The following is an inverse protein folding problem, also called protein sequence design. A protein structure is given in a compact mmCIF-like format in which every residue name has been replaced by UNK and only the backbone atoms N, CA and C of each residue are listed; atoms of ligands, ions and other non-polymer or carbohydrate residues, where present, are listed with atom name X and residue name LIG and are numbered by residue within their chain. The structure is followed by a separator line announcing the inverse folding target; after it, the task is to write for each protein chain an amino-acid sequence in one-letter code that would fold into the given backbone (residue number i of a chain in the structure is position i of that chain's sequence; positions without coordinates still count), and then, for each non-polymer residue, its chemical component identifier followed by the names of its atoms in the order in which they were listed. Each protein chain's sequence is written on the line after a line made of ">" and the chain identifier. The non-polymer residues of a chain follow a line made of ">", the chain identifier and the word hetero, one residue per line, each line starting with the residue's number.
data_IF_638680310966
#
_entry.id   IF_638680310966
#
_cell.length_a   1.000
_cell.length_b   1.000
_cell.length_c   1.000
_cell.angle_alpha   90.00
_cell.angle_beta   90.00
_cell.angle_gamma   90.00
#
_symmetry.space_group_name_H-M   'P 1'
#
loop_
_entity.id
_entity.type
_entity.pdbx_description
1 polymer ?
#
# COMPACT_ATOMS: atom_id res chain seq x y z
N UNK A 1 -1.72 3.84 20.01
CA UNK A 1 -2.80 4.36 19.21
C UNK A 1 -2.88 5.71 18.15
N UNK A 2 -2.33 6.01 17.97
CA UNK A 2 -2.07 6.97 17.18
C UNK A 2 -1.38 6.48 15.40
N UNK A 3 -0.25 5.30 15.94
CA UNK A 3 -0.13 4.61 14.67
C UNK A 3 -1.00 3.63 13.77
N UNK A 4 -2.39 3.24 14.67
CA UNK A 4 -3.28 2.36 14.24
C UNK A 4 -4.43 3.21 13.41
N UNK A 5 -4.48 4.36 14.18
CA UNK A 5 -5.66 5.41 13.01
C UNK A 5 -4.83 6.00 12.37
N UNK A 6 -3.37 5.90 11.60
CA UNK A 6 -3.08 6.28 11.02
C UNK A 6 -2.71 5.34 9.67
N UNK A 7 -2.66 3.58 10.00
CA UNK A 7 -3.03 2.92 9.22
C UNK A 7 -4.32 3.06 8.46
N UNK A 8 -5.04 3.00 9.33
CA UNK A 8 -6.62 2.96 8.67
C UNK A 8 -6.60 4.33 7.82
N UNK A 9 -5.94 5.18 8.19
CA UNK A 9 -6.16 6.77 7.33
C UNK A 9 -5.37 6.09 5.90
N UNK A 10 -4.42 5.46 5.64
CA UNK A 10 -3.71 4.73 4.54
C UNK A 10 -4.77 3.83 3.59
N UNK A 11 -4.89 2.65 5.00
CA UNK A 11 -6.09 1.72 3.65
C UNK A 11 -7.25 2.35 3.46
N UNK A 12 -7.80 3.42 4.06
CA UNK A 12 -8.83 4.09 3.21
C UNK A 12 -9.00 4.90 2.24
N UNK A 13 -7.29 5.25 2.24
CA UNK A 13 -6.75 6.40 1.05
C UNK A 13 -6.99 4.92 0.13
N UNK A 14 -6.05 4.24 0.12
CA UNK A 14 -5.98 2.90 -0.53
C UNK A 14 -7.18 2.29 -1.20
N UNK A 15 -8.36 2.03 -0.39
CA UNK A 15 -9.36 1.44 -0.81
C UNK A 15 -10.19 2.62 -1.57
N UNK A 16 -10.54 3.88 -1.53
CA UNK A 16 -10.72 4.85 -2.27
C UNK A 16 -10.10 5.00 -3.53
N UNK A 17 -9.28 4.73 -3.96
CA UNK A 17 -7.62 4.72 -4.84
C UNK A 17 -8.22 3.23 -5.63
N UNK A 18 -8.55 2.29 -5.39
CA UNK A 18 -8.95 1.02 -5.67
C UNK A 18 -10.42 1.22 -6.34
N UNK A 19 -11.24 1.79 -5.16
CA UNK A 19 -12.53 1.77 -5.86
C UNK A 19 -13.40 2.73 -7.16
N UNK A 20 -12.95 3.79 -6.44
CA UNK A 20 -13.26 5.19 -7.57
C UNK A 20 -11.73 5.76 -8.28
N UNK A 21 -10.77 4.89 -9.23
CA UNK A 21 -9.49 4.70 -10.16
C UNK A 21 -10.12 6.30 -11.07
N UNK A 22 -10.89 6.19 -11.77
CA UNK A 22 -11.43 7.09 -12.80
C UNK A 22 -11.59 8.22 -11.90
N UNK A 23 -12.61 8.53 -11.02
CA UNK A 23 -12.67 9.95 -10.56
C UNK A 23 -11.69 10.19 -9.13
N UNK A 24 -10.09 9.68 -8.71
CA UNK A 24 -9.45 9.60 -8.00
C UNK A 24 -8.24 10.33 -8.64
N UNK A 25 -7.81 9.95 -10.10
CA UNK A 25 -7.35 10.69 -10.80
C UNK A 25 -7.88 12.37 -11.40
N UNK A 26 -8.97 12.18 -11.61
CA UNK A 26 -9.51 13.44 -11.63
C UNK A 26 -9.14 14.53 -11.15
N UNK A 27 -9.79 13.98 -9.68
CA UNK A 27 -9.32 15.05 -8.22
C UNK A 27 -7.87 14.78 -7.88
N UNK A 28 -7.03 13.91 -8.47
CA UNK A 28 -6.00 13.95 -7.74
C UNK A 28 -4.68 14.96 -8.63
N UNK A 29 -4.88 14.92 -9.75
CA UNK A 29 -4.49 15.44 -11.07
C UNK A 29 -4.01 17.62 -10.77
N UNK A 30 -4.77 18.07 -10.24
CA UNK A 30 -5.06 19.15 -9.68
C UNK A 30 -4.09 19.74 -8.24
N UNK A 31 -5.19 18.58 -7.43
CA UNK A 31 -4.44 18.73 -5.38
C UNK A 31 -5.08 17.69 -5.03
N UNK A 32 -4.33 17.17 -4.23
CA UNK A 32 -4.65 15.65 -3.31
C UNK A 32 -5.75 16.24 -2.41
N UNK A 33 -6.80 16.27 -2.86
CA UNK A 33 -7.82 16.57 -1.96
C UNK A 33 -8.32 15.73 -1.04
N UNK A 34 -8.57 14.68 -1.28
CA UNK A 34 -8.96 13.28 -0.84
C UNK A 34 -7.82 12.83 0.66
N UNK A 35 -6.56 13.14 -0.24
CA UNK A 35 -5.71 13.17 1.04
C UNK A 35 -5.74 13.93 2.07
N UNK A 36 -5.54 14.77 1.65
CA UNK A 36 -6.42 15.98 2.68
C UNK A 36 -7.58 15.57 3.51
N UNK A 37 -8.71 15.70 3.10
CA UNK A 37 -9.60 15.45 3.78
C UNK A 37 -9.17 14.24 4.92
N UNK A 38 -8.40 12.95 4.57
CA UNK A 38 -8.41 11.77 5.15
C UNK A 38 -7.04 12.33 6.30
N UNK A 39 -6.54 13.30 6.27
CA UNK A 39 -5.63 13.42 7.18
C UNK A 39 -6.48 14.58 8.19
N UNK A 40 -7.42 15.58 7.86
CA UNK A 40 -8.34 15.97 8.69
C UNK A 40 -9.16 15.42 9.69
N UNK A 41 -9.82 14.48 8.91
CA UNK A 41 -10.28 13.60 10.13
C UNK A 41 -9.59 12.77 10.68
N UNK A 42 -8.40 12.43 10.41
CA UNK A 42 -7.46 11.39 11.17
C UNK A 42 -7.19 12.20 12.62
N UNK A 43 -6.87 13.71 12.28
CA UNK A 43 -6.60 14.53 13.21
C UNK A 43 -7.79 14.95 14.52
N UNK A 44 -9.25 15.31 13.79
CA UNK A 44 -10.09 15.19 14.53
C UNK A 44 -10.41 13.81 15.46
N UNK A 45 -10.28 12.71 14.80
CA UNK A 45 -10.16 11.68 15.08
C UNK A 45 -9.14 11.54 16.78
N UNK A 46 -7.71 11.77 16.36
CA UNK A 46 -7.17 12.17 17.05
C UNK A 46 -7.06 12.94 18.64
N UNK A 47 -7.63 14.20 18.12
CA UNK A 47 -8.31 15.54 19.51
C UNK A 47 -9.34 14.62 20.24
N UNK A 48 -10.46 13.94 19.53
CA UNK A 48 -11.51 13.11 20.18
C UNK A 48 -10.90 11.85 21.26
N UNK A 49 -9.90 11.10 20.57
CA UNK A 49 -9.48 10.33 21.37
C UNK A 49 -9.10 10.79 22.70
N UNK A 50 -7.62 11.86 22.68
CA UNK A 50 -6.81 12.43 23.40
C UNK A 50 -8.11 13.26 24.43
N UNK A 51 -9.09 13.78 24.09
CA UNK A 51 -10.36 14.45 24.93
C UNK A 51 -11.19 13.21 26.11
N UNK A 52 -11.23 11.85 25.33
CA UNK A 52 -11.88 10.73 26.05
C UNK A 52 -10.87 9.82 26.77
N UNK A 53 -9.31 9.93 26.62
CA UNK A 53 -8.56 9.63 27.45
C UNK A 53 -8.22 10.31 29.07
N UNK A 54 -8.99 11.55 28.66
CA UNK A 54 -9.05 11.91 30.17
C UNK A 54 -9.76 12.12 30.78
N UNK A 55 -10.87 11.30 30.58
CA UNK A 55 -11.96 10.65 31.45
C UNK A 55 -11.83 9.23 31.62
N UNK A 56 -11.86 8.93 33.84
CA UNK A 56 -11.81 7.87 34.24
C UNK A 56 -12.07 6.36 33.49
N UNK A 57 -13.11 6.35 32.28
CA UNK A 57 -13.10 5.52 31.83
C UNK A 57 -12.22 4.66 30.58
N UNK A 58 -10.92 4.82 31.23
CA UNK A 58 -9.48 5.00 30.26
C UNK A 58 -9.32 3.53 30.41
N UNK A 59 -9.70 2.69 31.58
CA UNK A 59 -9.43 1.49 30.70
C UNK A 59 -10.20 0.21 29.60
N UNK A 60 -11.29 0.38 30.04
CA UNK A 60 -12.26 -0.73 29.37
C UNK A 60 -12.32 0.02 27.92
N UNK A 61 -12.18 1.58 27.53
CA UNK A 61 -12.25 2.00 26.26
C UNK A 61 -11.39 2.05 25.56
N UNK A 62 -9.80 2.32 25.91
CA UNK A 62 -8.89 1.88 25.22
C UNK A 62 -8.64 0.40 24.67
N UNK A 63 -9.31 -0.68 25.52
CA UNK A 63 -8.89 -1.99 24.91
C UNK A 63 -10.36 -2.19 23.45
N UNK A 64 -11.57 -1.68 24.17
CA UNK A 64 -12.28 -2.01 23.07
C UNK A 64 -11.83 -1.30 22.07
N UNK A 65 -11.24 0.14 22.09
CA UNK A 65 -10.90 1.00 20.64
C UNK A 65 -9.84 0.23 19.93
N UNK A 66 -8.64 -0.41 20.77
CA UNK A 66 -7.68 -1.31 20.18
C UNK A 66 -8.36 -2.54 19.40
N UNK A 67 -8.96 -3.17 19.96
CA UNK A 67 -9.83 -4.40 19.12
C UNK A 67 -10.31 -4.36 18.10
N UNK A 68 -11.49 -3.14 18.30
CA UNK A 68 -12.41 -2.53 17.08
C UNK A 68 -11.11 -2.03 16.19
N UNK A 69 -10.30 -1.51 16.25
CA UNK A 69 -9.79 -0.80 15.47
C UNK A 69 -8.35 -2.29 14.54
N UNK A 70 -8.01 -2.69 15.45
CA UNK A 70 -7.17 -3.91 14.86
C UNK A 70 -8.44 -4.81 13.88
N UNK A 71 -9.22 -5.12 14.26
CA UNK A 71 -10.63 -6.10 13.62
C UNK A 71 -10.51 -5.36 12.31
N UNK A 72 -10.75 -4.13 12.44
CA UNK A 72 -11.22 -3.62 11.01
C UNK A 72 -10.07 -3.15 10.17
N UNK A 73 -8.82 -2.77 10.88
CA UNK A 73 -7.60 -2.81 9.61
C UNK A 73 -7.24 -4.25 9.09
N UNK A 74 -7.26 -5.79 9.67
CA UNK A 74 -7.33 -6.55 9.64
C UNK A 74 -8.50 -6.77 8.35
N UNK A 75 -9.57 -6.85 9.00
CA UNK A 75 -10.96 -6.78 7.49
C UNK A 75 -10.10 -6.43 6.29
N UNK A 76 -10.27 -5.01 6.34
CA UNK A 76 -9.60 -3.96 4.88
C UNK A 76 -8.52 -4.75 4.59
N UNK A 77 -7.51 -5.30 5.33
CA UNK A 77 -6.31 -6.05 4.69
C UNK A 77 -6.78 -6.82 3.79
N UNK A 78 -7.33 -8.00 4.22
CA UNK A 78 -8.12 -8.82 3.29
C UNK A 78 -8.87 -8.73 2.19
N UNK A 79 -10.01 -7.23 2.26
CA UNK A 79 -10.76 -7.26 1.36
C UNK A 79 -10.04 -6.20 0.19
N UNK A 80 -9.04 -4.90 0.65
CA UNK A 80 -8.68 -4.95 -0.72
C UNK A 80 -8.05 -5.37 -1.57
N UNK A 81 -7.16 -6.52 -1.37
CA UNK A 81 -6.77 -7.76 -2.52
C UNK A 81 -7.96 -8.32 -3.23
N UNK A 82 -8.83 -8.42 -2.64
CA UNK A 82 -10.33 -9.38 -3.45
C UNK A 82 -10.81 -7.83 -3.75
N UNK A 83 -10.77 -7.22 -3.23
CA UNK A 83 -11.59 -5.76 -4.36
C UNK A 83 -10.90 -5.54 -5.18
N UNK A 84 -9.43 -5.09 -5.52
CA UNK A 84 -8.93 -4.65 -6.98
C UNK A 84 -8.94 -5.93 -7.67
N UNK A 85 -8.39 -7.28 -7.65
CA UNK A 85 -8.89 -8.32 -7.98
C UNK A 85 -10.08 -8.42 -9.05
N UNK A 86 -10.80 -8.23 -8.16
CA UNK A 86 -12.48 -8.05 -8.69
C UNK A 86 -12.53 -7.51 -10.10
N UNK A 87 -11.85 -6.28 -9.33
CA UNK A 87 -12.07 -4.66 -10.37
C UNK A 87 -11.14 -4.58 -11.50
N UNK A 88 -10.16 -5.28 -11.64
CA UNK A 88 -8.87 -6.05 -12.81
C UNK A 88 -9.41 -6.99 -13.95
N UNK A 89 -10.10 -7.76 -13.13
CA UNK A 89 -11.17 -9.04 -13.92
C UNK A 89 -12.36 -8.15 -14.67
N UNK A 90 -13.00 -7.56 -14.04
CA UNK A 90 -14.06 -6.88 -15.08
C UNK A 90 -13.51 -5.78 -15.67
N UNK A 91 -12.28 -5.06 -15.88
CA UNK A 91 -11.72 -5.07 -16.99
C UNK A 91 -10.84 -5.44 -17.99
N UNK A 92 -10.81 -6.45 -17.67
CA UNK A 92 -9.78 -7.78 -18.32
C UNK A 92 -10.91 -8.21 -19.30
N UNK A 93 -12.32 -8.42 -19.11
CA UNK A 93 -13.37 -9.00 -19.87
C UNK A 93 -13.37 -8.34 -21.26
N UNK A 94 -13.34 -8.90 -22.54
CA UNK A 94 -13.93 -7.94 -23.58
C UNK A 94 -15.38 -7.52 -24.02
N UNK A 95 -15.97 -7.93 -23.16
CA UNK A 95 -17.75 -7.59 -23.36
C UNK A 95 -17.93 -6.25 -22.61
N UNK A 96 -16.91 -5.75 -21.87
CA UNK A 96 -17.12 -4.59 -20.97
C UNK A 96 -16.20 -3.51 -21.82
N UNK A 97 -15.22 -4.04 -22.57
CA UNK A 97 -13.94 -3.36 -23.39
C UNK A 97 -14.84 -2.16 -24.51
N UNK A 98 -15.63 -2.76 -25.11
CA UNK A 98 -16.39 -2.30 -26.02
C UNK A 98 -16.66 -0.73 -26.16
N UNK A 99 -16.01 0.40 -24.79
CA UNK A 99 -16.54 1.57 -25.01
C UNK A 99 -15.84 2.51 -24.96
N UNK A 100 -14.18 2.15 -25.40
CA UNK A 100 -13.26 3.10 -26.17
C UNK A 100 -11.76 2.19 -26.13
N UNK A 101 -11.56 1.42 -27.26
CA UNK A 101 -9.80 0.94 -27.32
C UNK A 101 -8.62 1.74 -26.66
N UNK A 102 -9.00 3.20 -27.16
CA UNK A 102 -7.55 3.89 -26.54
C UNK A 102 -8.13 4.07 -24.94
N UNK A 103 -8.72 4.57 -24.41
CA UNK A 103 -9.62 4.66 -23.15
C UNK A 103 -9.20 3.26 -22.04
N UNK A 104 -9.24 2.08 -22.50
CA UNK A 104 -9.45 0.45 -22.16
C UNK A 104 -7.55 0.35 -21.70
N UNK A 105 -6.77 0.95 -22.86
CA UNK A 105 -5.18 0.60 -22.37
C UNK A 105 -4.45 1.18 -21.16
N UNK A 106 -4.64 2.76 -21.04
CA UNK A 106 -4.53 3.63 -20.13
C UNK A 106 -5.11 2.95 -18.41
N UNK A 107 -6.44 2.69 -18.78
CA UNK A 107 -7.01 2.11 -17.32
C UNK A 107 -6.84 0.41 -16.89
N UNK A 108 -6.39 -0.15 -17.56
CA UNK A 108 -5.69 -1.10 -17.64
C UNK A 108 -4.43 -1.18 -17.17
N UNK A 109 -3.27 -0.34 -17.76
CA UNK A 109 -2.37 -0.43 -16.91
C UNK A 109 -2.23 0.35 -15.42
N UNK A 110 -3.58 1.30 -15.44
CA UNK A 110 -3.54 1.73 -14.00
C UNK A 110 -3.93 0.73 -12.88
N UNK A 111 -5.32 -0.03 -13.35
CA UNK A 111 -5.59 -1.28 -12.39
C UNK A 111 -4.76 -2.18 -11.78
N UNK A 112 -3.50 -2.67 -12.81
CA UNK A 112 -2.54 -3.38 -12.73
C UNK A 112 -1.26 -2.66 -11.97
N UNK A 113 -0.88 -1.64 -12.26
CA UNK A 113 -0.54 -0.61 -11.02
C UNK A 113 -0.56 -0.59 -9.80
N UNK A 114 -2.16 -0.29 -9.39
CA UNK A 114 -3.14 -0.42 -8.09
C UNK A 114 -2.68 -1.76 -7.81
N UNK A 115 -3.31 -2.75 -8.10
CA UNK A 115 -2.85 -4.18 -7.75
C UNK A 115 -2.07 -4.22 -7.27
N UNK A 116 -0.81 -3.99 -7.87
CA UNK A 116 0.94 -4.14 -7.03
C UNK A 116 1.12 -3.54 -6.29
N UNK A 117 0.56 -2.39 -6.04
CA UNK A 117 0.71 -1.33 -5.13
C UNK A 117 -0.27 -1.85 -3.88
N UNK A 118 -1.46 -1.76 -3.80
CA UNK A 118 -2.68 -2.81 -2.95
C UNK A 118 -1.85 -4.27 -2.35
N UNK A 119 -1.18 -4.98 -3.22
CA UNK A 119 -0.16 -6.02 -2.83
C UNK A 119 1.18 -5.75 -2.26
N UNK A 120 1.47 -4.43 -2.67
CA UNK A 120 3.31 -3.65 -1.45
C UNK A 120 2.71 -3.39 0.01
N UNK A 121 1.47 -2.34 -0.24
CA UNK A 121 0.85 -2.13 1.06
C UNK A 121 0.36 -3.06 1.61
N UNK A 122 -0.65 -4.19 1.24
CA UNK A 122 -0.48 -5.25 2.09
C UNK A 122 0.35 -6.11 2.89
N UNK A 123 1.65 -6.05 2.50
CA UNK A 123 2.69 -6.66 2.73
C UNK A 123 3.37 -6.25 4.15
N UNK A 124 2.97 -4.30 3.87
CA UNK A 124 3.59 -3.54 5.03
C UNK A 124 2.95 -3.81 5.94
N UNK A 125 1.46 -3.26 5.74
CA UNK A 125 0.48 -3.64 7.02
C UNK A 125 0.68 -4.69 7.72
N UNK A 126 1.18 -6.14 7.02
CA UNK A 126 1.13 -7.54 7.50
C UNK A 126 2.11 -7.15 9.02
N UNK A 127 3.21 -6.73 8.91
CA UNK A 127 4.34 -6.50 9.13
C UNK A 127 3.93 -5.28 10.78
N UNK A 128 3.17 -4.16 10.28
CA UNK A 128 2.50 -3.73 11.24
C UNK A 128 1.75 -4.07 12.21
N UNK A 129 0.83 -4.76 11.68
CA UNK A 129 0.11 -5.20 12.01
C UNK A 129 0.70 -6.27 13.63
N UNK A 130 1.27 -7.30 13.05
CA UNK A 130 2.43 -7.89 13.61
C UNK A 130 2.98 -7.14 14.98
N UNK A 131 3.52 -6.22 14.81
CA UNK A 131 4.56 -4.93 15.22
C UNK A 131 3.16 -4.58 16.19
N UNK A 132 2.33 -4.54 16.04
CA UNK A 132 1.32 -3.60 16.97
C UNK A 132 0.65 -4.70 18.08
N UNK A 133 0.65 -5.62 17.26
CA UNK A 133 0.10 -7.15 18.54
C UNK A 133 1.23 -7.57 19.55
N UNK A 134 2.59 -7.42 19.12
CA UNK A 134 3.71 -7.58 20.44
C UNK A 134 4.21 -6.26 21.11
N UNK A 135 3.77 -4.82 20.52
CA UNK A 135 3.95 -3.87 21.12
C UNK A 135 2.65 -4.00 22.08
N UNK A 136 1.22 -4.18 22.05
CA UNK A 136 0.62 -4.50 22.83
C UNK A 136 0.86 -5.19 24.30
N UNK A 137 1.01 -6.55 23.52
CA UNK A 137 1.36 -7.51 24.56
C UNK A 137 2.54 -7.00 25.38
N UNK A 138 3.66 -6.82 24.68
CA UNK A 138 4.46 -5.63 25.75
C UNK A 138 4.21 -4.82 26.99
N UNK A 139 3.28 -4.02 26.21
CA UNK A 139 2.63 -2.79 27.17
C UNK A 139 1.98 -3.60 28.47
N UNK A 140 0.88 -4.52 27.78
CA UNK A 140 0.15 -4.79 29.04
C UNK A 140 1.02 -5.67 30.55
N UNK A 141 2.49 -6.52 29.72
CA UNK A 141 3.35 -7.03 30.16
C UNK A 141 3.93 -5.87 31.32
N UNK A 142 4.55 -4.47 30.40
CA UNK A 142 5.00 -3.77 31.36
C UNK A 142 4.55 -3.33 32.32
N UNK A 143 2.40 -2.94 32.37
CA UNK A 143 2.05 -2.84 33.11
C UNK A 143 1.40 -3.40 34.42
N UNK A 144 2.16 -4.91 34.23
CA UNK A 144 1.59 -5.67 35.25
C UNK A 144 3.32 -5.60 36.16
N UNK A 145 4.46 -5.22 35.75
CA UNK A 145 5.64 -4.74 36.50
C UNK A 145 5.53 -3.87 36.98
N UNK A 146 6.38 -3.69 38.32
CA UNK A 146 6.44 -2.80 39.28
C UNK A 146 6.92 -1.22 38.48
N UNK A 147 6.52 -0.28 38.63
CA UNK A 147 6.84 0.81 37.76
C UNK A 147 8.10 1.64 38.11
N UNK A 148 9.28 1.83 37.18
CA UNK A 148 10.56 2.28 37.45
C UNK A 148 11.62 1.00 37.96
N UNK A 149 11.30 0.30 37.64
CA UNK A 149 12.16 -1.47 37.82
C UNK A 149 12.95 -1.42 36.57
N UNK A 150 13.93 -2.18 36.61
CA UNK A 150 14.79 -2.40 35.12
C UNK A 150 13.90 -3.18 34.44
N UNK A 151 13.38 -3.87 34.90
CA UNK A 151 12.28 -5.29 33.78
C UNK A 151 11.01 -3.94 33.06
N UNK A 152 11.04 -3.15 33.86
CA UNK A 152 10.06 -2.21 32.95
C UNK A 152 10.26 -0.98 32.42
N UNK A 153 11.76 -1.11 32.53
CA UNK A 153 13.00 0.09 31.69
C UNK A 153 13.13 -0.94 30.48
N UNK A 154 13.77 -1.68 30.48
CA UNK A 154 14.11 -3.05 29.91
C UNK A 154 12.60 -2.74 28.56
N UNK A 155 11.51 -3.50 28.84
CA UNK A 155 10.75 -3.67 28.04
C UNK A 155 9.93 -2.38 27.12
N UNK A 156 10.36 -1.07 28.34
CA UNK A 156 9.88 -0.54 27.41
C UNK A 156 11.00 0.58 26.13
N UNK A 157 12.23 -0.38 26.18
CA UNK A 157 13.57 -0.15 25.35
C UNK A 157 13.48 -0.91 24.68
N UNK A 158 12.84 -2.22 24.78
CA UNK A 158 12.56 -3.45 23.82
C UNK A 158 11.44 -2.77 22.72
N UNK A 159 10.30 -1.74 23.43
CA UNK A 159 9.05 -1.52 22.66
C UNK A 159 9.65 -0.53 21.64
N UNK A 160 10.45 0.59 22.04
CA UNK A 160 11.00 1.59 20.92
C UNK A 160 12.02 0.48 19.83
N UNK A 161 12.81 -0.30 20.55
CA UNK A 161 13.67 -0.78 19.71
C UNK A 161 13.22 -1.89 18.52
N UNK A 162 11.70 -2.75 18.91
CA UNK A 162 10.57 -3.08 17.71
C UNK A 162 10.29 -2.22 16.89
N UNK A 163 9.61 -0.73 17.28
CA UNK A 163 9.28 0.14 16.11
C UNK A 163 10.53 0.18 15.15
N UNK A 164 11.61 0.62 15.95
CA UNK A 164 12.61 0.66 15.07
C UNK A 164 12.88 -0.78 14.13
N UNK A 165 13.25 -1.40 14.55
CA UNK A 165 13.39 -3.04 13.56
C UNK A 165 12.03 -2.86 12.80
N UNK A 166 10.68 -2.55 13.13
CA UNK A 166 9.54 -2.94 12.02
C UNK A 166 9.65 -1.82 10.84
N UNK A 167 10.44 -0.33 11.33
CA UNK A 167 10.21 0.72 10.26
C UNK A 167 10.72 0.22 9.24
N UNK A 168 12.59 -0.37 9.52
CA UNK A 168 13.77 -0.75 8.73
C UNK A 168 13.19 -1.91 7.49
N UNK A 169 12.57 -2.88 8.43
CA UNK A 169 12.05 -4.13 7.51
C UNK A 169 11.12 -3.15 6.31
N UNK A 170 9.67 -2.21 7.02
CA UNK A 170 8.87 -1.89 6.00
C UNK A 170 9.88 -1.33 5.06
N UNK A 171 11.15 -0.29 5.23
CA UNK A 171 11.87 0.53 4.29
C UNK A 171 12.17 -0.85 3.14
N UNK A 172 12.88 -1.79 3.60
CA UNK A 172 13.48 -2.77 3.08
C UNK A 172 12.44 -3.70 2.13
N UNK A 173 11.55 -3.98 2.46
CA UNK A 173 9.94 -3.99 1.05
C UNK A 173 10.18 -3.31 0.65
N UNK A 174 10.10 -2.07 0.74
CA UNK A 174 9.16 -1.26 -0.45
C UNK A 174 10.83 -0.78 -1.29
N UNK A 175 11.72 -0.80 -0.91
CA UNK A 175 13.37 -0.52 -1.64
C UNK A 175 13.34 -1.64 -2.54
N UNK A 176 13.19 -2.82 -2.04
CA UNK A 176 13.52 -4.78 -2.54
C UNK A 176 12.11 -4.00 -3.44
N UNK A 177 11.10 -3.97 -3.90
CA UNK A 177 9.73 -4.13 -4.46
C UNK A 177 9.92 -2.75 -5.97
N UNK A 178 10.72 -1.68 -5.18
CA UNK A 178 11.08 -0.10 -6.26
C UNK A 178 12.77 -1.28 -7.16
N UNK A 179 13.33 -1.69 -6.37
CA UNK A 179 14.33 -2.29 -7.69
C UNK A 179 14.11 -3.61 -7.71
N UNK A 180 13.10 -4.43 -8.29
CA UNK A 180 12.21 -5.44 -8.68
C UNK A 180 11.76 -4.74 -9.96
N UNK A 181 10.84 -3.19 -9.62
CA UNK A 181 10.31 -2.80 -10.66
C UNK A 181 11.51 -2.23 -11.67
N UNK A 182 12.34 -1.58 -11.31
CA UNK A 182 13.39 -1.14 -12.07
C UNK A 182 14.25 -2.12 -12.76
N UNK A 183 14.71 -3.23 -12.71
CA UNK A 183 15.42 -4.61 -13.40
C UNK A 183 14.01 -4.82 -14.26
N UNK A 184 12.62 -4.79 -13.72
CA UNK A 184 12.06 -5.22 -15.05
C UNK A 184 11.70 -4.46 -16.24
N UNK A 185 11.22 -3.26 -15.81
CA UNK A 185 11.63 -2.03 -17.01
C UNK A 185 13.46 -1.84 -17.75
N UNK A 186 14.18 -2.71 -17.17
CA UNK A 186 15.54 -2.55 -18.13
C UNK A 186 15.49 -3.59 -18.87
N UNK A 187 14.89 -4.77 -18.55
CA UNK A 187 14.60 -5.72 -19.39
C UNK A 187 13.98 -5.48 -20.37
N UNK A 188 12.92 -5.03 -20.16
CA UNK A 188 11.79 -4.63 -20.77
C UNK A 188 12.17 -3.44 -22.11
N UNK A 189 13.29 -2.56 -21.81
CA UNK A 189 14.34 -2.02 -22.93
C UNK A 189 14.61 -2.80 -23.65
N UNK A 190 15.56 -3.39 -23.00
CA UNK A 190 16.12 -4.09 -23.41
C UNK A 190 15.82 -5.04 -24.90
N UNK A 191 15.03 -5.60 -24.76
CA UNK A 191 14.06 -6.54 -25.32
C UNK A 191 13.44 -5.88 -26.53
N UNK A 192 12.71 -4.74 -26.71
CA UNK A 192 12.60 -3.55 -27.47
C UNK A 192 13.61 -3.25 -27.97
N UNK A 193 14.46 -3.01 -27.70
CA UNK A 193 15.73 -2.74 -28.73
C UNK A 193 16.63 -3.15 -29.40
N UNK A 194 16.29 -4.68 -28.88
CA UNK A 194 16.43 -6.21 -29.85
C UNK A 194 16.02 -6.06 -30.71
N UNK A 195 14.41 -6.46 -30.75
CA UNK A 195 13.37 -6.22 -31.15
C UNK A 195 13.58 -5.42 -32.51
N UNK A 196 13.14 -4.02 -32.44
CA UNK A 196 14.07 -2.97 -32.86
C UNK A 196 15.13 -3.13 -33.98
N UNK A 197 15.93 -3.37 -33.58
CA UNK A 197 17.39 -4.02 -34.19
C UNK A 197 17.14 -4.67 -35.32
N UNK A 198 16.20 -6.37 -34.59
CA UNK A 198 15.99 -7.14 -35.70
C UNK A 198 15.08 -7.11 -36.94
N UNK A 199 14.23 -5.64 -36.69
CA UNK A 199 13.34 -5.41 -37.87
C UNK A 199 14.26 -4.92 -38.46
N UNK A 200 15.18 -3.93 -37.89
CA UNK A 200 16.24 -2.90 -39.39
C UNK A 200 17.14 -4.31 -39.72
N UNK A 201 17.46 -5.14 -39.38
CA UNK A 201 17.89 -6.05 -39.85
C UNK A 201 17.56 -6.81 -40.72
N UNK A 202 15.99 -7.28 -40.89
CA UNK A 202 15.16 -7.79 -41.53
C UNK A 202 14.70 -6.64 -43.11
N UNK A 203 14.68 -5.53 -42.75
CA UNK A 203 14.49 -4.38 -43.68
C UNK A 203 15.76 -4.33 -44.74
N UNK A 204 17.31 -4.44 -43.69
CA UNK A 204 18.45 -4.22 -44.78
C UNK A 204 18.65 -5.85 -45.83
N UNK A 205 18.31 -6.31 -45.08
CA UNK A 205 18.79 -8.03 -45.35
C UNK A 205 17.60 -7.83 -46.93
N UNK A 206 16.52 -7.68 -46.87
CA UNK A 206 15.37 -7.62 -47.93
C UNK A 206 15.83 -6.57 -49.05
N UNK A 207 16.77 -5.05 -48.95
CA UNK A 207 17.04 -4.47 -49.48
C UNK A 207 18.26 -4.82 -50.39
N UNK A 208 19.32 -5.86 -49.46
CA UNK A 208 20.52 -6.49 -50.38
C UNK A 208 19.86 -7.38 -51.52
N UNK A 209 18.72 -8.20 -50.80
CA UNK A 209 18.39 -9.49 -51.91
C UNK A 209 17.68 -8.38 -53.14
N UNK A 210 17.07 -7.27 -52.81
CA UNK A 210 16.72 -6.63 -54.19
C UNK A 210 17.41 -6.35 -54.80
N UNK A 211 18.75 -5.89 -54.16
CA UNK A 211 19.79 -5.16 -54.79
C UNK A 211 20.52 -6.53 -55.70
N UNK A 212 20.60 -7.45 -55.18
CA UNK A 212 21.20 -8.88 -56.23
C UNK A 212 20.81 -9.23 -57.36
N UNK A 213 18.96 -8.83 -57.11
CA UNK A 213 18.17 -9.29 -58.11
C UNK A 213 18.37 -8.61 -59.63
N UNK A 214 19.09 -7.49 -59.53
CA UNK A 214 19.08 -6.35 -61.16
C UNK A 214 20.15 -6.41 -61.49
#
# INVERSE_FOLDING_TARGET
>A
MVFLAHLMAQLAERAFATVLVAKYEEIGTRFPIIGLKIIIVQWIYGIICFCIMRTHALKYVTGFQFTFETVVTVTMCYLLPRISNRMYEEYKNPSTAMQSAITTLGLRYQTSENLKAANLTSKIITVQIITSLITFGLHVWARNTTPNSFEWLMIMKGMHGLLGISAVVQQSIVLYELRSKHNSRKVLNISQQQAAASQQRLYFQQLADQWNQT
#
